data_IF_031473855066
#
_entry.id   IF_031473855066
#
_cell.length_a   1.000
_cell.length_b   1.000
_cell.length_c   1.000
_cell.angle_alpha   90.00
_cell.angle_beta   90.00
_cell.angle_gamma   90.00
#
_symmetry.space_group_name_H-M   'P 1'
#
loop_
_entity.id
_entity.type
_entity.pdbx_description
1 polymer ?
#
# COMPACT_ATOMS: atom_id res chain seq x y z
N UNK A 1 -8.96 -44.40 48.04
CA UNK A 1 -8.86 -42.87 48.54
C UNK A 1 -8.28 -42.43 46.94
N UNK A 2 -9.52 -41.63 46.27
CA UNK A 2 -9.38 -40.14 45.54
C UNK A 2 -7.79 -40.79 43.91
N UNK A 3 -8.81 -41.19 43.05
CA UNK A 3 -8.67 -40.41 41.70
C UNK A 3 -8.63 -39.21 41.61
N UNK A 4 -7.52 -38.29 40.59
CA UNK A 4 -8.07 -37.51 39.67
C UNK A 4 -7.24 -37.30 38.57
N UNK A 5 -7.17 -37.89 37.38
CA UNK A 5 -6.99 -37.34 36.39
C UNK A 5 -7.59 -35.93 35.52
N UNK A 6 -6.84 -35.23 35.18
CA UNK A 6 -6.99 -33.62 34.77
C UNK A 6 -6.59 -33.95 33.11
N UNK A 7 -7.95 -33.79 32.38
CA UNK A 7 -7.78 -34.04 30.94
C UNK A 7 -8.12 -32.20 30.91
N UNK A 8 -6.57 -31.87 30.05
CA UNK A 8 -6.94 -30.68 29.33
C UNK A 8 -7.65 -30.20 28.07
N UNK A 9 -8.60 -29.41 27.90
CA UNK A 9 -9.48 -29.47 27.09
C UNK A 9 -9.11 -28.39 26.41
N UNK A 10 -8.91 -29.13 24.77
CA UNK A 10 -9.06 -28.00 23.51
C UNK A 10 -9.56 -27.12 23.25
N UNK A 11 -9.64 -25.81 23.46
CA UNK A 11 -10.67 -24.66 22.88
C UNK A 11 -10.26 -24.43 21.51
N UNK A 12 -10.71 -25.21 20.56
CA UNK A 12 -11.00 -24.55 19.45
C UNK A 12 -11.50 -23.54 19.21
N UNK A 13 -10.92 -22.39 18.84
CA UNK A 13 -10.93 -20.70 19.22
C UNK A 13 -11.46 -21.16 17.72
N UNK A 14 -12.70 -20.57 17.18
CA UNK A 14 -13.43 -20.28 15.54
C UNK A 14 -13.11 -18.99 15.82
N UNK A 15 -11.87 -18.83 14.93
CA UNK A 15 -10.92 -17.44 14.76
C UNK A 15 -12.43 -16.80 13.88
N UNK A 16 -13.12 -15.76 13.85
CA UNK A 16 -13.62 -15.20 12.95
C UNK A 16 -13.07 -14.48 11.79
N UNK A 17 -13.32 -15.71 10.75
CA UNK A 17 -12.36 -14.47 9.63
C UNK A 17 -13.25 -13.60 9.27
N UNK A 18 -12.86 -12.52 9.84
CA UNK A 18 -12.85 -11.08 9.25
C UNK A 18 -12.56 -10.68 7.87
N UNK A 19 -13.88 -10.91 6.82
CA UNK A 19 -13.36 -11.12 5.63
C UNK A 19 -13.38 -9.35 5.68
N UNK A 20 -12.71 -8.80 4.93
CA UNK A 20 -12.02 -7.36 5.03
C UNK A 20 -12.83 -6.83 3.38
N UNK A 21 -13.66 -6.16 3.68
CA UNK A 21 -14.39 -6.15 2.53
C UNK A 21 -13.24 -5.72 1.25
N UNK A 22 -13.94 -6.29 0.40
CA UNK A 22 -12.95 -5.87 -1.09
C UNK A 22 -12.66 -4.08 -1.26
N UNK A 23 -11.98 -3.93 -1.82
CA UNK A 23 -11.71 -2.21 -1.81
C UNK A 23 -12.93 -1.35 -2.86
N UNK A 24 -13.05 -0.37 -2.53
CA UNK A 24 -13.96 0.24 -3.60
C UNK A 24 -13.90 0.92 -4.35
N UNK A 25 -13.10 0.15 -5.79
CA UNK A 25 -11.84 1.66 -6.70
C UNK A 25 -13.40 2.06 -7.81
N UNK A 26 -12.59 2.99 -7.69
CA UNK A 26 -13.41 4.25 -8.33
C UNK A 26 -12.07 5.20 -8.63
N UNK A 27 -12.35 5.45 -10.00
CA UNK A 27 -12.61 4.60 -11.27
C UNK A 27 -12.21 3.24 -11.21
N UNK A 28 -13.40 2.39 -11.76
CA UNK A 28 -12.50 0.94 -11.69
C UNK A 28 -11.56 0.79 -12.64
N UNK A 29 -10.55 0.64 -12.65
CA UNK A 29 -9.27 -0.45 -12.89
C UNK A 29 -9.77 -0.95 -14.36
N UNK A 30 -9.07 -1.22 -15.27
CA UNK A 30 -9.14 -2.02 -16.68
C UNK A 30 -9.16 -3.32 -16.31
N UNK A 31 -8.76 -4.13 -15.18
CA UNK A 31 -8.41 -5.33 -14.72
C UNK A 31 -7.83 -4.80 -13.24
N UNK A 32 -8.76 -5.51 -12.43
CA UNK A 32 -8.24 -6.16 -10.58
C UNK A 32 -8.43 -7.09 -10.30
N UNK A 33 -7.81 -7.38 -9.80
CA UNK A 33 -7.65 -9.41 -9.26
C UNK A 33 -6.63 -9.30 -7.47
N UNK A 34 -7.64 -9.72 -6.62
CA UNK A 34 -7.49 -10.14 -5.48
C UNK A 34 -6.65 -11.32 -5.66
N UNK A 35 -5.34 -11.36 -4.53
CA UNK A 35 -4.41 -12.38 -3.76
C UNK A 35 -4.70 -12.41 -2.38
N UNK A 36 -4.61 -13.80 -2.22
CA UNK A 36 -4.48 -13.79 -0.65
C UNK A 36 -3.38 -12.97 0.01
N UNK A 37 -3.86 -12.67 1.12
CA UNK A 37 -2.56 -11.38 2.35
C UNK A 37 -2.98 -10.39 2.36
N UNK A 38 -2.28 -9.61 3.49
CA UNK A 38 -2.22 -7.89 2.99
C UNK A 38 -0.90 -7.28 3.53
N UNK A 39 -1.26 -5.76 2.83
CA UNK A 39 0.04 -5.10 3.07
C UNK A 39 -0.43 -4.53 4.50
N UNK A 40 0.58 -4.07 5.54
CA UNK A 40 0.06 -3.78 6.39
C UNK A 40 0.81 -2.40 6.24
N UNK A 41 -0.39 -1.59 6.67
CA UNK A 41 -0.05 0.17 7.61
C UNK A 41 0.59 0.13 8.79
N UNK A 42 2.00 0.67 8.98
CA UNK A 42 2.16 0.93 10.28
C UNK A 42 3.21 2.27 10.23
N UNK A 43 3.73 1.97 11.82
CA UNK A 43 4.67 2.79 11.54
C UNK A 43 5.97 3.09 11.08
N UNK A 44 6.41 1.55 10.32
CA UNK A 44 7.64 1.51 9.63
C UNK A 44 7.49 1.78 8.30
N UNK A 45 5.67 2.00 7.84
CA UNK A 45 5.42 2.16 6.39
C UNK A 45 6.03 3.96 5.57
N UNK A 46 6.77 3.16 4.19
CA UNK A 46 7.81 4.20 3.43
C UNK A 46 7.56 4.42 2.39
N UNK A 47 7.46 5.07 1.60
CA UNK A 47 7.33 5.69 -0.02
C UNK A 47 8.49 5.57 -0.48
N UNK A 48 8.84 5.05 -1.53
CA UNK A 48 10.27 5.22 -2.35
C UNK A 48 9.87 4.90 -3.19
N UNK A 49 10.57 6.45 -4.23
CA UNK A 49 10.11 6.41 -5.44
C UNK A 49 11.32 6.58 -6.18
N UNK A 50 11.60 5.30 -7.45
CA UNK A 50 12.57 5.32 -8.39
C UNK A 50 12.65 5.16 -9.34
N UNK A 51 13.65 5.56 -10.66
CA UNK A 51 13.28 6.54 -11.19
C UNK A 51 13.68 7.63 -11.88
N UNK A 52 13.41 8.09 -13.08
CA UNK A 52 12.93 9.86 -13.32
C UNK A 52 11.78 10.60 -12.67
N UNK A 53 11.81 10.21 -11.11
CA UNK A 53 10.44 11.07 -10.41
C UNK A 53 10.42 12.70 -11.22
N UNK A 54 9.73 12.82 -11.40
CA UNK A 54 8.72 13.78 -11.95
C UNK A 54 8.95 15.11 -10.45
N UNK A 55 8.66 16.48 -10.79
CA UNK A 55 8.44 17.17 -9.96
C UNK A 55 7.43 17.02 -9.36
N UNK A 56 6.20 16.49 -9.96
CA UNK A 56 4.74 16.92 -9.26
C UNK A 56 4.80 15.78 -8.70
N UNK A 57 5.36 14.26 -8.68
CA UNK A 57 5.34 13.05 -7.79
C UNK A 57 5.28 13.45 -6.25
N UNK A 58 6.39 14.24 -6.02
CA UNK A 58 6.72 14.70 -4.57
C UNK A 58 5.33 15.27 -3.53
N UNK A 59 4.73 16.34 -4.46
CA UNK A 59 3.56 16.51 -3.76
C UNK A 59 2.67 15.82 -3.52
N UNK A 60 2.49 14.96 -4.34
CA UNK A 60 1.30 13.68 -4.52
C UNK A 60 1.61 12.86 -3.12
N UNK A 61 2.92 12.35 -2.91
CA UNK A 61 3.12 11.35 -2.02
C UNK A 61 3.39 11.61 -0.99
N UNK A 62 3.63 13.29 -0.79
CA UNK A 62 3.47 13.92 0.59
C UNK A 62 2.29 14.50 0.97
N UNK A 63 1.30 14.51 0.25
CA UNK A 63 -0.33 14.86 0.52
C UNK A 63 -1.17 13.31 0.91
N UNK A 64 -0.16 12.36 -0.27
CA UNK A 64 -0.88 11.10 0.40
C UNK A 64 -0.69 10.38 1.88
N UNK A 65 1.01 10.54 2.50
CA UNK A 65 1.23 10.49 3.73
C UNK A 65 0.58 11.27 4.94
N UNK A 66 0.07 12.30 4.30
CA UNK A 66 -0.57 13.65 5.35
C UNK A 66 -1.93 12.60 5.85
N UNK A 67 -2.63 12.45 4.76
CA UNK A 67 -3.72 11.51 4.21
C UNK A 67 -3.88 9.97 4.90
N UNK A 68 -2.88 9.33 5.02
CA UNK A 68 -3.00 8.20 5.32
C UNK A 68 -2.59 8.12 6.86
N UNK A 69 -1.73 9.28 7.60
CA UNK A 69 -1.62 9.60 8.80
C UNK A 69 -2.74 10.00 9.60
N UNK A 70 -3.77 10.84 8.64
CA UNK A 70 -4.90 11.49 9.64
C UNK A 70 -5.90 10.22 9.67
N UNK A 71 -6.24 9.83 8.63
CA UNK A 71 -7.49 8.33 9.07
C UNK A 71 -6.57 7.00 9.41
N UNK A 72 -5.30 6.83 9.72
CA UNK A 72 -4.71 5.90 10.29
C UNK A 72 -4.52 5.99 12.18
N UNK A 73 -4.18 7.16 12.35
CA UNK A 73 -3.29 8.04 13.50
C UNK A 73 -2.08 7.03 13.33
N UNK A 74 -1.55 6.69 12.24
CA UNK A 74 -0.23 6.26 12.83
C UNK A 74 0.62 7.55 12.28
N UNK A 75 1.78 7.82 13.11
CA UNK A 75 2.68 9.07 13.02
C UNK A 75 4.14 8.49 12.33
N UNK A 76 4.49 8.83 11.20
CA UNK A 76 5.69 8.74 10.54
C UNK A 76 6.93 9.23 11.13
N UNK A 77 7.76 8.87 11.64
CA UNK A 77 9.11 9.09 11.87
C UNK A 77 9.92 9.56 10.59
N UNK A 78 10.63 11.45 11.08
CA UNK A 78 11.29 11.71 10.44
C UNK A 78 12.62 11.00 9.65
N UNK A 79 13.10 9.91 10.76
CA UNK A 79 14.37 8.85 9.50
C UNK A 79 13.35 7.62 9.49
N UNK A 80 13.69 7.11 8.14
CA UNK A 80 12.63 5.92 7.62
C UNK A 80 13.54 4.54 8.47
N UNK A 81 12.87 3.43 8.82
CA UNK A 81 12.94 2.55 9.51
C UNK A 81 14.09 1.67 8.73
N UNK A 82 14.85 0.98 9.78
CA UNK A 82 15.86 0.07 9.62
C UNK A 82 15.61 -0.70 8.08
N UNK A 83 16.18 -0.82 6.66
CA UNK A 83 15.73 -1.87 5.73
C UNK A 83 15.19 -3.30 5.53
N UNK A 84 15.54 -3.38 6.77
CA UNK A 84 14.78 -5.00 7.07
C UNK A 84 13.04 -5.18 7.73
N UNK A 85 13.04 -4.16 8.19
CA UNK A 85 12.02 -3.73 9.03
C UNK A 85 10.66 -2.93 8.17
N UNK A 86 11.17 -2.15 7.17
CA UNK A 86 9.99 -1.54 6.34
C UNK A 86 9.24 -2.00 5.79
N UNK A 87 8.20 -1.17 5.57
CA UNK A 87 6.82 -1.86 4.89
C UNK A 87 6.48 -0.70 3.51
N UNK A 88 7.42 -1.25 2.07
CA UNK A 88 7.54 -0.08 1.40
C UNK A 88 6.63 -0.06 0.18
N UNK A 89 5.83 1.19 0.41
CA UNK A 89 5.14 1.70 -1.29
C UNK A 89 6.59 1.76 -2.02
N UNK A 90 6.79 1.12 -3.64
CA UNK A 90 7.67 1.72 -4.34
C UNK A 90 6.93 1.91 -5.71
N UNK A 91 7.17 3.32 -6.24
CA UNK A 91 6.91 4.05 -7.11
C UNK A 91 7.93 4.30 -8.37
N UNK A 92 7.86 3.25 -9.12
CA UNK A 92 8.98 3.16 -10.15
C UNK A 92 8.33 3.81 -11.56
N UNK A 93 8.97 4.91 -11.88
CA UNK A 93 8.22 5.72 -12.61
C UNK A 93 9.70 7.05 -13.81
N UNK A 94 9.60 6.74 -15.00
CA UNK A 94 10.39 6.77 -15.90
C UNK A 94 10.65 8.38 -15.89
N UNK A 95 9.74 9.11 -15.27
CA UNK A 95 9.44 10.72 -15.70
C UNK A 95 8.04 11.37 -16.35
N UNK A 96 8.76 11.73 -17.35
CA UNK A 96 7.72 12.79 -17.94
C UNK A 96 7.75 13.99 -17.54
N UNK A 97 7.06 14.93 -18.73
CA UNK A 97 6.79 16.49 -18.84
C UNK A 97 6.47 17.12 -17.39
N UNK A 98 7.22 18.72 -17.60
CA UNK A 98 7.36 19.13 -16.39
C UNK A 98 5.73 19.28 -15.35
N UNK A 99 4.90 19.68 -16.93
CA UNK A 99 3.30 19.75 -16.88
C UNK A 99 2.69 19.18 -17.60
N UNK A 100 1.61 18.65 -17.51
CA UNK A 100 0.41 17.53 -18.01
C UNK A 100 0.22 18.10 -19.42
N UNK A 101 0.24 16.75 -20.12
CA UNK A 101 0.17 17.30 -21.86
C UNK A 101 -0.76 16.49 -21.62
N UNK A 102 -1.66 16.68 -23.27
CA UNK A 102 -2.80 15.68 -23.63
C UNK A 102 -2.05 14.92 -24.26
N UNK A 103 -2.20 13.51 -24.33
CA UNK A 103 -1.59 12.30 -24.37
C UNK A 103 -0.62 11.49 -24.31
N UNK A 104 -0.24 12.05 -22.85
CA UNK A 104 0.78 11.60 -21.84
C UNK A 104 -0.12 10.07 -21.21
N UNK A 105 1.00 9.11 -21.48
CA UNK A 105 0.68 7.70 -20.81
C UNK A 105 0.52 7.71 -19.57
N UNK A 106 -0.88 7.68 -19.07
CA UNK A 106 -1.44 7.61 -17.84
C UNK A 106 -1.60 6.20 -17.17
N UNK A 107 -1.21 5.39 -17.93
CA UNK A 107 -0.92 3.87 -17.49
C UNK A 107 -0.67 2.95 -16.44
N UNK A 108 -0.98 2.66 -15.52
CA UNK A 108 0.27 2.24 -14.48
C UNK A 108 -0.70 0.75 -13.85
N UNK A 109 0.59 0.23 -13.67
CA UNK A 109 0.06 -1.56 -12.88
C UNK A 109 0.61 -0.91 -11.26
N UNK A 110 -0.59 -1.42 -10.42
CA UNK A 110 -0.62 -1.84 -9.27
C UNK A 110 -0.50 -2.96 -8.36
N UNK A 111 1.03 -3.55 -8.17
CA UNK A 111 1.21 -4.70 -7.47
C UNK A 111 1.23 -4.74 -5.99
N UNK A 112 0.35 -5.46 -5.04
CA UNK A 112 0.55 -5.33 -3.65
C UNK A 112 0.45 -6.81 -2.92
N UNK A 113 2.02 -7.32 -2.70
CA UNK A 113 1.74 -8.36 -1.53
C UNK A 113 2.07 -8.03 0.08
N UNK A 114 2.07 -9.04 0.45
CA UNK A 114 2.38 -8.99 2.10
C UNK A 114 3.78 -8.30 2.32
N UNK A 115 4.71 -8.18 1.88
CA UNK A 115 5.95 -7.21 2.06
C UNK A 115 6.21 -5.95 1.34
N UNK A 116 5.60 -5.80 0.31
CA UNK A 116 5.89 -4.99 -0.59
C UNK A 116 4.38 -4.28 -1.59
N UNK A 117 4.27 -3.29 -1.52
CA UNK A 117 3.63 -2.43 -2.67
C UNK A 117 4.72 -2.18 -3.81
N UNK A 118 3.83 -2.03 -5.00
CA UNK A 118 4.49 -1.73 -5.96
C UNK A 118 3.63 -0.94 -7.04
N UNK A 119 4.15 0.49 -7.81
CA UNK A 119 3.27 1.30 -8.65
C UNK A 119 4.54 1.31 -9.80
N UNK A 120 4.10 0.70 -10.97
CA UNK A 120 4.95 0.86 -12.19
C UNK A 120 4.09 1.70 -13.34
N UNK A 121 4.89 2.99 -13.66
CA UNK A 121 3.94 4.09 -14.71
C UNK A 121 5.12 4.89 -15.36
N UNK A 122 4.51 4.93 -16.71
CA UNK A 122 5.54 5.11 -18.01
C UNK A 122 5.70 7.05 -17.45
N UNK A 123 4.71 7.64 -16.69
CA UNK A 123 5.28 8.86 -16.61
C UNK A 123 4.22 9.38 -15.35
N UNK A 124 4.65 10.02 -14.72
CA UNK A 124 4.36 10.70 -13.40
C UNK A 124 2.48 10.77 -12.73
N UNK A 125 2.18 11.30 -14.44
CA UNK A 125 0.33 11.05 -13.92
C UNK A 125 -0.22 9.99 -14.17
N UNK A 126 0.71 9.04 -14.55
CA UNK A 126 0.42 6.95 -14.61
C UNK A 126 0.53 6.57 -12.97
N UNK A 127 1.40 7.42 -12.16
CA UNK A 127 2.43 7.18 -10.92
C UNK A 127 1.17 8.15 -9.83
N UNK A 128 0.61 8.83 -10.27
CA UNK A 128 -0.34 9.58 -9.39
C UNK A 128 -1.50 8.91 -9.46
N UNK A 129 -2.22 8.55 -10.29
CA UNK A 129 -3.36 7.50 -10.34
C UNK A 129 -2.89 6.08 -10.02
N UNK A 130 -1.95 5.90 -10.20
CA UNK A 130 -1.71 4.18 -9.14
C UNK A 130 -1.45 4.77 -7.83
N UNK A 131 -1.04 5.50 -7.07
CA UNK A 131 -0.95 6.62 -5.98
C UNK A 131 -2.71 6.58 -5.46
N UNK A 132 -3.58 7.36 -5.64
CA UNK A 132 -4.93 7.10 -5.66
C UNK A 132 -5.66 6.04 -5.62
N UNK A 133 -5.06 5.21 -6.37
CA UNK A 133 -5.86 3.74 -6.58
C UNK A 133 -5.35 3.33 -5.18
N UNK A 134 -4.22 3.08 -5.12
CA UNK A 134 -3.84 2.90 -3.37
C UNK A 134 -4.47 3.13 -2.43
N UNK A 135 -4.97 4.36 -2.21
CA UNK A 135 -5.44 4.96 -1.20
C UNK A 135 -7.01 5.05 -0.91
N UNK A 136 -7.65 4.38 -1.60
CA UNK A 136 -9.19 3.73 -1.60
C UNK A 136 -9.52 2.39 -0.71
#
# INVERSE_FOLDING_TARGET
MRVTTIIFMLAAGAHPALFAAEPVLMPMPVKAQATPGRFAIDANFVVETVGGANARLAPAVHSFLARVSRQTGVLYAPLPPPPADARRLVIDCAGGPEYPVLGEDESYVLDVSDTEARIQAVTGEGAIHGLATFAQ
#
